data_IF_136402844552
#
_entry.id   IF_136402844552
#
_cell.length_a   1.000
_cell.length_b   1.000
_cell.length_c   1.000
_cell.angle_alpha   90.00
_cell.angle_beta   90.00
_cell.angle_gamma   90.00
#
_symmetry.space_group_name_H-M   'P 1'
#
loop_
_entity.id
_entity.type
_entity.pdbx_description
1 polymer ?
#
# COMPACT_ATOMS: atom_id res chain seq x y z
N UNK A 1 13.49 -73.18 4.14
CA UNK A 1 13.93 -72.82 5.79
C UNK A 1 13.48 -71.79 6.06
N UNK A 2 12.88 -72.06 7.29
CA UNK A 2 12.54 -72.66 8.69
C UNK A 2 13.64 -72.24 9.06
N UNK A 3 13.03 -71.78 10.55
CA UNK A 3 12.23 -71.13 11.30
C UNK A 3 11.78 -70.08 12.48
N UNK A 4 10.73 -69.66 12.75
CA UNK A 4 9.75 -69.95 13.62
C UNK A 4 10.21 -68.74 14.79
N UNK A 5 8.90 -68.59 14.81
CA UNK A 5 8.17 -67.97 16.42
C UNK A 5 6.99 -67.42 16.69
N UNK A 6 6.16 -67.49 16.03
CA UNK A 6 4.90 -68.65 17.15
C UNK A 6 4.68 -68.38 18.33
N UNK A 7 3.91 -67.32 19.21
CA UNK A 7 2.43 -67.87 19.15
C UNK A 7 1.53 -67.33 19.31
N UNK A 8 -0.03 -67.44 18.66
CA UNK A 8 -1.53 -68.54 19.22
C UNK A 8 -2.52 -67.03 19.36
N UNK A 9 -3.16 -66.87 18.88
CA UNK A 9 -4.54 -67.65 18.44
C UNK A 9 -5.49 -67.25 19.53
N UNK A 10 -6.41 -66.64 19.36
CA UNK A 10 -7.92 -66.83 18.71
C UNK A 10 -8.65 -66.36 18.05
N UNK A 11 -9.55 -66.65 17.15
CA UNK A 11 -11.25 -65.79 16.75
C UNK A 11 -12.43 -66.12 17.86
N UNK A 12 -12.81 -64.67 16.91
CA UNK A 12 -14.28 -64.59 16.83
C UNK A 12 -15.85 -64.61 18.20
N UNK A 13 -16.80 -63.88 18.62
CA UNK A 13 -17.10 -62.74 17.93
C UNK A 13 -17.97 -61.79 19.19
N UNK A 14 -17.81 -60.27 19.13
CA UNK A 14 -18.69 -59.51 20.09
C UNK A 14 -19.84 -59.31 19.48
N UNK A 15 -21.13 -59.93 19.51
CA UNK A 15 -22.46 -59.53 19.09
C UNK A 15 -22.69 -59.49 20.86
N UNK A 16 -22.13 -58.74 21.88
CA UNK A 16 -22.21 -58.75 23.44
C UNK A 16 -22.06 -57.78 24.10
N UNK A 17 -21.94 -56.62 23.12
CA UNK A 17 -21.53 -55.30 24.13
C UNK A 17 -22.64 -54.04 23.78
N UNK A 18 -23.51 -54.36 23.65
CA UNK A 18 -24.96 -53.55 23.75
C UNK A 18 -25.56 -53.46 24.78
N UNK A 19 -25.79 -54.75 25.63
CA UNK A 19 -26.35 -54.74 26.72
C UNK A 19 -26.08 -54.09 27.93
N UNK A 20 -24.59 -53.51 28.43
CA UNK A 20 -24.32 -53.19 29.36
C UNK A 20 -24.26 -51.56 29.79
N UNK A 21 -24.12 -50.80 28.16
CA UNK A 21 -24.26 -49.47 27.91
C UNK A 21 -25.69 -49.19 28.01
N UNK A 22 -26.91 -49.45 28.13
CA UNK A 22 -28.11 -48.85 28.59
C UNK A 22 -28.73 -48.91 29.63
N UNK A 23 -27.71 -49.75 30.82
CA UNK A 23 -28.44 -49.50 31.91
C UNK A 23 -27.52 -48.78 32.95
N UNK A 24 -26.25 -47.54 32.64
CA UNK A 24 -25.41 -46.71 32.72
C UNK A 24 -26.64 -45.84 32.20
N UNK A 25 -26.65 -45.22 31.12
CA UNK A 25 -27.67 -44.26 30.60
C UNK A 25 -29.01 -44.12 31.28
N UNK A 26 -29.74 -44.81 31.64
CA UNK A 26 -30.75 -45.10 32.57
C UNK A 26 -30.77 -44.22 33.87
N UNK A 27 -29.56 -44.65 34.54
CA UNK A 27 -29.04 -44.11 35.67
C UNK A 27 -28.48 -42.82 35.54
N UNK A 28 -28.16 -41.91 34.68
CA UNK A 28 -27.28 -40.50 33.97
C UNK A 28 -28.88 -39.67 33.68
N UNK A 29 -29.56 -40.55 32.92
CA UNK A 29 -30.98 -39.86 33.11
C UNK A 29 -32.08 -39.28 34.07
N UNK A 30 -32.23 -40.48 34.93
CA UNK A 30 -32.84 -41.03 36.28
C UNK A 30 -31.94 -39.64 37.22
N UNK A 31 -30.73 -39.49 37.05
CA UNK A 31 -29.77 -38.22 38.04
C UNK A 31 -30.19 -37.28 37.45
N UNK A 32 -30.26 -36.88 36.41
CA UNK A 32 -30.78 -35.60 35.96
C UNK A 32 -32.06 -35.14 35.75
N UNK A 33 -32.90 -36.03 35.67
CA UNK A 33 -34.17 -35.91 36.22
C UNK A 33 -34.31 -35.57 37.33
N UNK A 34 -34.00 -35.93 38.30
CA UNK A 34 -34.12 -36.22 39.84
C UNK A 34 -33.50 -34.27 40.45
N UNK A 35 -32.71 -33.63 39.47
CA UNK A 35 -31.67 -32.80 39.90
C UNK A 35 -33.05 -31.53 39.34
N UNK A 36 -34.21 -32.10 37.86
CA UNK A 36 -35.26 -30.75 37.49
C UNK A 36 -36.27 -31.05 38.49
N UNK A 37 -36.22 -32.17 39.32
CA UNK A 37 -38.00 -31.63 40.47
C UNK A 37 -37.09 -31.48 41.60
N UNK A 38 -36.38 -30.77 42.46
CA UNK A 38 -35.96 -30.02 43.55
C UNK A 38 -36.06 -28.80 43.85
N UNK A 39 -35.99 -27.99 42.63
CA UNK A 39 -36.39 -26.60 42.19
C UNK A 39 -37.54 -25.89 41.98
N UNK A 40 -38.60 -26.38 43.01
CA UNK A 40 -39.99 -25.71 43.12
C UNK A 40 -39.79 -25.09 44.97
N UNK A 41 -39.50 -23.42 44.66
CA UNK A 41 -39.35 -23.54 46.23
C UNK A 41 -39.23 -21.51 46.32
N UNK A 42 -40.41 -21.06 45.82
CA UNK A 42 -40.52 -19.50 46.23
C UNK A 42 -40.66 -18.90 45.28
N UNK A 43 -41.86 -18.41 44.35
CA UNK A 43 -41.88 -17.32 44.01
C UNK A 43 -41.07 -16.43 44.79
N UNK A 44 -39.94 -16.41 44.15
CA UNK A 44 -39.60 -14.63 44.48
C UNK A 44 -39.20 -13.75 43.59
N UNK A 45 -39.92 -12.33 43.89
CA UNK A 45 -40.44 -11.05 43.34
C UNK A 45 -39.27 -10.92 43.03
N UNK A 46 -39.06 -10.70 41.81
CA UNK A 46 -38.28 -9.36 40.91
C UNK A 46 -37.98 -8.88 41.77
N UNK A 47 -36.34 -8.59 42.77
CA UNK A 47 -35.78 -7.72 43.64
C UNK A 47 -35.35 -6.93 42.90
N UNK A 48 -36.29 -5.70 42.88
CA UNK A 48 -35.07 -4.51 42.51
C UNK A 48 -34.02 -4.27 43.27
N UNK A 49 -32.85 -4.60 42.62
CA UNK A 49 -31.63 -4.06 43.18
C UNK A 49 -31.95 -2.93 43.76
N UNK A 50 -31.91 -3.05 44.89
CA UNK A 50 -31.79 -1.41 45.86
C UNK A 50 -30.75 -0.70 44.82
N UNK A 51 -30.90 0.45 43.92
CA UNK A 51 -29.50 1.83 44.45
C UNK A 51 -28.60 1.54 45.14
N UNK A 52 -27.64 1.23 45.48
CA UNK A 52 -26.89 1.80 46.65
C UNK A 52 -27.47 2.92 47.08
N UNK A 53 -27.52 3.19 48.19
CA UNK A 53 -27.53 4.44 48.87
C UNK A 53 -26.47 5.42 49.24
N UNK A 54 -24.82 4.80 48.71
CA UNK A 54 -23.95 4.90 49.16
C UNK A 54 -23.31 5.49 47.24
N UNK A 55 -23.20 6.52 47.28
CA UNK A 55 -22.77 6.25 45.77
C UNK A 55 -21.55 5.49 45.87
N UNK A 56 -21.42 4.62 44.25
CA UNK A 56 -20.07 4.12 44.05
C UNK A 56 -18.82 4.70 44.32
N UNK A 57 -17.73 5.09 45.10
CA UNK A 57 -16.44 5.44 45.07
C UNK A 57 -15.52 5.02 44.00
N UNK A 58 -16.08 6.53 42.92
CA UNK A 58 -15.13 6.18 41.47
C UNK A 58 -14.10 6.69 41.75
N UNK A 59 -13.38 7.21 42.38
CA UNK A 59 -12.24 8.27 42.79
C UNK A 59 -11.15 7.48 42.29
N UNK A 60 -10.78 6.18 42.41
CA UNK A 60 -9.70 5.34 41.41
C UNK A 60 -10.09 5.32 39.98
N UNK A 61 -10.81 5.65 39.55
CA UNK A 61 -11.21 5.99 38.27
C UNK A 61 -11.63 7.10 37.69
N UNK A 62 -10.67 8.52 38.25
CA UNK A 62 -11.36 9.61 38.36
C UNK A 62 -12.58 10.49 38.13
N UNK A 63 -13.16 9.68 39.07
CA UNK A 63 -15.06 10.27 39.29
C UNK A 63 -15.40 9.33 38.07
N UNK A 64 -15.17 8.63 36.94
CA UNK A 64 -16.14 8.16 35.72
C UNK A 64 -16.50 6.79 36.07
N UNK A 65 -18.09 6.46 35.92
CA UNK A 65 -18.78 5.75 36.36
C UNK A 65 -18.73 4.86 35.51
N UNK A 66 -17.89 3.61 36.22
CA UNK A 66 -17.98 2.29 35.59
C UNK A 66 -18.55 1.48 36.37
N UNK A 67 -19.56 0.86 35.00
CA UNK A 67 -20.57 -0.37 34.96
C UNK A 67 -19.83 -1.41 36.56
N UNK A 68 -18.88 -2.13 35.82
CA UNK A 68 -18.75 -2.77 36.82
C UNK A 68 -17.13 -2.73 37.15
N UNK A 69 -16.75 -2.54 38.30
CA UNK A 69 -15.59 -2.70 38.96
C UNK A 69 -14.44 -3.29 39.57
N UNK A 70 -15.05 -4.84 39.21
CA UNK A 70 -14.95 -5.72 40.21
C UNK A 70 -13.00 -6.47 39.04
N UNK A 71 -12.16 -6.66 39.49
CA UNK A 71 -10.74 -7.39 38.69
C UNK A 71 -10.16 -7.01 38.04
N UNK A 72 -10.18 -5.45 38.28
CA UNK A 72 -9.35 -4.44 37.70
C UNK A 72 -7.64 -4.29 38.59
N UNK A 73 -6.93 -4.76 37.59
CA UNK A 73 -5.51 -3.93 37.85
C UNK A 73 -5.55 -2.45 38.43
N UNK A 74 -5.40 -1.92 39.55
CA UNK A 74 -5.31 -0.59 39.29
C UNK A 74 -4.45 0.23 39.52
N UNK A 75 -2.77 -0.61 38.93
CA UNK A 75 -2.03 0.10 38.65
C UNK A 75 -1.59 0.21 37.19
N UNK A 76 -2.73 -0.08 36.37
CA UNK A 76 -2.91 -0.43 35.05
C UNK A 76 -3.67 0.72 34.27
N UNK A 77 -4.49 1.60 35.32
CA UNK A 77 -5.21 2.76 35.31
C UNK A 77 -4.94 3.67 34.43
N UNK A 78 -5.01 4.73 32.79
CA UNK A 78 -4.94 4.83 32.81
C UNK A 78 -6.16 5.98 31.87
N UNK A 79 -5.84 7.27 31.93
CA UNK A 79 -6.72 8.39 31.77
C UNK A 79 -6.60 9.06 30.21
N UNK A 80 -6.96 9.46 29.32
CA UNK A 80 -6.81 10.11 28.07
C UNK A 80 -8.67 10.81 28.28
N UNK A 81 -8.22 12.43 28.27
CA UNK A 81 -9.42 13.27 27.64
C UNK A 81 -9.75 14.21 26.90
N UNK A 82 -10.26 14.26 26.06
CA UNK A 82 -9.77 15.01 24.54
C UNK A 82 -11.51 15.33 24.19
N UNK A 83 -11.91 16.60 24.43
CA UNK A 83 -13.53 17.36 23.97
C UNK A 83 -14.29 16.64 25.17
N UNK A 84 -15.86 16.31 24.58
CA UNK A 84 -16.46 16.11 25.53
C UNK A 84 -16.50 14.24 25.83
N UNK A 85 -15.27 13.91 25.16
CA UNK A 85 -15.35 12.28 25.77
C UNK A 85 -13.81 11.90 26.27
N UNK A 86 -14.23 10.55 27.34
CA UNK A 86 -12.73 10.42 28.21
C UNK A 86 -12.59 9.34 27.98
N UNK A 87 -11.61 8.34 27.58
CA UNK A 87 -11.05 7.02 27.73
C UNK A 87 -10.34 6.82 28.37
N UNK A 88 -10.65 5.35 29.19
CA UNK A 88 -10.03 4.77 30.31
C UNK A 88 -9.63 3.24 29.63
N UNK A 89 -8.43 2.96 30.11
CA UNK A 89 -7.46 1.94 29.88
C UNK A 89 -7.09 1.39 31.13
N UNK A 90 -7.18 -0.13 31.07
CA UNK A 90 -7.23 -0.75 32.28
C UNK A 90 -6.59 -2.40 31.58
N UNK A 91 -5.89 -3.16 32.78
CA UNK A 91 -6.19 -4.00 32.41
C UNK A 91 -7.04 -5.21 33.66
N UNK A 92 -8.28 -5.55 33.23
CA UNK A 92 -9.74 -6.40 33.71
C UNK A 92 -9.40 -8.15 33.60
N UNK A 93 -8.88 -8.46 34.84
CA UNK A 93 -9.03 -9.81 34.85
C UNK A 93 -8.17 -10.69 33.51
N UNK A 94 -6.97 -9.89 34.17
CA UNK A 94 -5.67 -10.53 32.59
C UNK A 94 -5.70 -10.12 31.43
N UNK A 95 -7.25 -9.44 30.89
CA UNK A 95 -7.80 -8.91 29.70
C UNK A 95 -7.46 -7.38 29.68
N UNK A 96 -6.84 -7.05 28.43
CA UNK A 96 -6.87 -5.70 28.11
C UNK A 96 -8.87 -5.13 27.98
N UNK A 97 -8.98 -3.54 28.87
CA UNK A 97 -10.01 -3.51 28.67
C UNK A 97 -10.17 -1.47 28.37
N UNK A 98 -10.34 -1.04 27.59
CA UNK A 98 -11.36 0.11 27.13
C UNK A 98 -12.59 0.31 27.05
N UNK A 99 -12.47 1.84 28.02
CA UNK A 99 -14.11 2.36 28.36
C UNK A 99 -14.03 3.72 28.05
N UNK A 100 -14.52 3.80 26.87
CA UNK A 100 -15.56 5.25 26.46
C UNK A 100 -16.68 6.09 27.09
N UNK A 101 -16.15 7.15 27.50
CA UNK A 101 -17.04 7.56 28.74
C UNK A 101 -17.34 9.13 28.31
N UNK A 102 -18.75 10.33 29.06
CA UNK A 102 -18.78 11.32 28.39
C UNK A 102 -18.14 12.05 29.33
N UNK A 103 -17.23 12.78 28.80
CA UNK A 103 -16.37 13.70 29.72
C UNK A 103 -17.05 14.92 31.08
N UNK A 104 -18.36 15.24 30.12
CA UNK A 104 -19.12 16.10 31.23
C UNK A 104 -20.18 15.84 32.39
N UNK A 105 -20.43 14.43 31.83
CA UNK A 105 -21.84 13.62 32.82
C UNK A 105 -21.04 12.83 33.26
N UNK A 106 -19.71 12.02 32.83
CA UNK A 106 -18.67 11.11 33.53
C UNK A 106 -19.48 9.69 33.29
N UNK A 107 -20.84 9.41 32.75
CA UNK A 107 -21.06 8.40 32.18
C UNK A 107 -20.84 7.53 31.47
N UNK A 108 -20.64 6.41 31.50
CA UNK A 108 -19.51 5.08 30.63
C UNK A 108 -20.58 5.22 29.08
N UNK A 109 -19.95 5.10 28.60
CA UNK A 109 -20.89 5.31 27.09
C UNK A 109 -20.96 4.15 26.31
N UNK A 110 -19.82 3.31 26.57
CA UNK A 110 -19.38 2.00 26.02
C UNK A 110 -17.95 1.34 26.14
N UNK A 111 -17.84 -0.20 26.39
CA UNK A 111 -16.50 -0.70 26.71
C UNK A 111 -16.44 -1.87 26.05
N UNK A 112 -15.02 -2.36 25.77
CA UNK A 112 -14.61 -2.75 24.43
C UNK A 112 -13.50 -3.99 25.66
N UNK A 113 -13.40 -5.22 25.51
CA UNK A 113 -12.46 -6.50 26.55
C UNK A 113 -11.67 -7.10 24.67
N UNK A 114 -10.38 -7.58 25.76
CA UNK A 114 -10.08 -8.27 24.45
C UNK A 114 -10.38 -9.69 24.16
N UNK A 115 -10.36 -10.69 23.58
CA UNK A 115 -11.01 -12.16 23.68
C UNK A 115 -9.61 -12.88 24.22
N UNK A 116 -8.25 -12.46 24.62
CA UNK A 116 -7.09 -13.44 25.00
C UNK A 116 -6.54 -12.74 26.10
N UNK A 117 -5.99 -13.49 27.20
CA UNK A 117 -5.42 -12.72 28.25
C UNK A 117 -3.87 -12.26 27.70
N UNK A 118 -3.52 -11.46 27.88
CA UNK A 118 -2.49 -10.31 28.19
C UNK A 118 -1.12 -10.88 28.85
N UNK A 119 0.07 -11.09 29.38
CA UNK A 119 0.87 -11.40 30.24
C UNK A 119 1.67 -10.21 30.78
N UNK A 120 0.96 -10.31 32.05
CA UNK A 120 1.14 -8.67 32.77
C UNK A 120 2.75 -8.33 32.85
N UNK A 121 3.30 -8.21 32.19
CA UNK A 121 4.44 -7.70 32.32
C UNK A 121 4.85 -6.27 31.52
N UNK A 122 3.74 -5.43 31.41
CA UNK A 122 3.30 -4.23 30.95
C UNK A 122 3.85 -3.16 31.63
N UNK A 123 4.78 -2.29 31.39
CA UNK A 123 4.64 -0.30 31.43
C UNK A 123 3.72 -0.30 30.50
N UNK A 124 2.41 -0.63 30.35
CA UNK A 124 1.92 -0.10 29.23
C UNK A 124 1.33 1.30 29.62
N UNK A 125 1.45 2.28 28.56
CA UNK A 125 1.34 3.34 28.29
C UNK A 125 0.05 3.52 26.73
N UNK A 126 -0.69 3.99 26.83
CA UNK A 126 -2.11 4.29 26.27
C UNK A 126 -1.30 5.36 25.09
N UNK A 127 -1.10 5.44 23.91
CA UNK A 127 -0.97 6.99 23.03
C UNK A 127 -1.97 7.24 22.63
N UNK A 128 -2.56 8.58 22.98
CA UNK A 128 -2.87 9.52 22.38
C UNK A 128 -4.25 9.04 22.01
N UNK A 129 -5.16 10.12 21.51
CA UNK A 129 -6.86 9.42 21.34
C UNK A 129 -6.77 8.10 20.56
N UNK A 130 -7.80 7.14 20.63
CA UNK A 130 -7.89 6.21 19.63
C UNK A 130 -8.71 7.38 18.03
N UNK A 131 -8.19 6.43 16.74
CA UNK A 131 -8.23 6.91 15.83
C UNK A 131 -9.83 6.61 15.48
N UNK A 132 -11.01 6.97 14.94
CA UNK A 132 -12.34 7.24 14.64
C UNK A 132 -11.81 6.43 14.00
N UNK A 133 -12.72 5.04 13.01
CA UNK A 133 -12.72 4.32 11.83
C UNK A 133 -14.00 4.17 11.36
N UNK A 134 -15.58 4.59 10.24
CA UNK A 134 -16.12 4.74 10.88
C UNK A 134 -17.06 4.43 11.89
N UNK A 135 -17.63 3.50 12.30
CA UNK A 135 -18.45 3.19 13.87
C UNK A 135 -17.08 2.14 14.80
N UNK A 136 -16.07 1.96 14.69
CA UNK A 136 -15.18 1.61 15.17
C UNK A 136 -13.93 2.47 15.10
N UNK A 137 -13.28 2.19 16.35
CA UNK A 137 -11.68 2.82 16.94
C UNK A 137 -10.94 2.01 16.96
N UNK A 138 -9.44 2.31 16.34
CA UNK A 138 -8.01 1.57 16.81
C UNK A 138 -7.33 2.89 17.17
N UNK A 139 -6.92 1.87 18.53
CA UNK A 139 -6.05 2.85 19.74
C UNK A 139 -4.81 1.87 19.73
N UNK A 140 -3.95 2.39 20.14
CA UNK A 140 -2.26 1.81 20.09
C UNK A 140 -2.05 1.80 21.84
N UNK A 141 -1.52 0.70 22.41
CA UNK A 141 -0.58 0.39 23.35
C UNK A 141 0.78 -0.05 23.49
N UNK A 142 1.49 1.39 24.25
CA UNK A 142 2.83 0.53 24.50
C UNK A 142 2.99 -0.40 25.30
N UNK A 143 3.82 -1.50 24.95
CA UNK A 143 3.98 -2.99 25.34
C UNK A 143 5.27 -3.11 26.41
N UNK A 144 6.11 -2.63 25.50
CA UNK A 144 7.70 -2.84 26.00
C UNK A 144 7.78 -1.20 25.19
N UNK A 145 9.83 -1.16 25.97
CA UNK A 145 10.43 0.05 24.92
C UNK A 145 10.47 -0.41 23.43
N UNK A 146 9.86 0.52 22.74
CA UNK A 146 9.64 0.71 21.27
C UNK A 146 8.87 -0.62 20.76
N UNK A 147 8.23 -0.94 21.36
CA UNK A 147 6.96 -2.08 21.07
C UNK A 147 5.73 -1.65 21.34
N UNK A 148 5.03 -1.33 20.54
CA UNK A 148 3.54 -0.72 20.21
C UNK A 148 2.70 -1.98 19.90
N UNK A 149 1.45 -1.84 20.40
CA UNK A 149 0.82 -3.26 19.91
C UNK A 149 -0.74 -2.42 19.52
N UNK A 150 -0.90 -2.34 18.26
CA UNK A 150 -2.56 -1.35 18.02
C UNK A 150 -3.60 -2.87 18.35
N UNK A 151 -5.11 -2.02 18.59
CA UNK A 151 -6.13 -2.94 18.56
C UNK A 151 -7.40 -2.10 18.07
N UNK A 152 -7.87 -2.73 16.99
CA UNK A 152 -9.42 -2.55 16.63
C UNK A 152 -9.93 -2.64 17.88
N UNK A 153 -11.62 -1.87 17.94
CA UNK A 153 -12.34 -1.94 18.83
C UNK A 153 -13.87 -1.83 18.12
N UNK A 154 -13.93 -2.70 18.14
CA UNK A 154 -15.65 -3.07 17.30
C UNK A 154 -16.73 -4.09 18.13
N UNK A 155 -17.54 -3.85 18.14
CA UNK A 155 -18.85 -4.42 18.76
C UNK A 155 -18.66 -5.43 19.99
N UNK A 156 -18.11 -4.28 21.04
CA UNK A 156 -17.70 -4.74 22.72
C UNK A 156 -16.75 -5.69 22.55
N UNK A 157 -15.96 -5.99 21.45
CA UNK A 157 -14.38 -6.77 21.47
C UNK A 157 -12.90 -5.71 21.49
N UNK A 158 -12.48 -6.12 21.90
CA UNK A 158 -11.13 -5.37 21.36
C UNK A 158 -9.99 -6.88 20.67
N UNK A 159 -9.94 -6.29 19.71
CA UNK A 159 -8.88 -6.91 18.64
C UNK A 159 -7.93 -6.94 18.49
N UNK A 160 -6.98 -7.70 18.98
CA UNK A 160 -5.37 -7.33 18.85
C UNK A 160 -5.02 -7.62 17.44
N UNK A 161 -4.22 -6.47 17.17
CA UNK A 161 -3.53 -6.04 16.14
C UNK A 161 -2.39 -6.46 16.14
N UNK A 162 -1.26 -6.98 14.92
CA UNK A 162 -0.10 -7.50 14.95
C UNK A 162 0.81 -6.48 15.93
N UNK A 163 1.90 -6.62 16.39
CA UNK A 163 2.67 -5.55 17.37
C UNK A 163 3.72 -4.85 16.13
N UNK A 164 4.46 -3.63 16.88
CA UNK A 164 4.84 -2.42 16.05
C UNK A 164 6.31 -2.20 16.69
N UNK A 165 7.18 -2.52 16.20
CA UNK A 165 8.61 -1.71 16.53
C UNK A 165 8.36 0.24 16.36
N UNK A 166 8.42 1.24 16.82
CA UNK A 166 8.91 2.25 16.75
C UNK A 166 10.07 3.08 18.05
N UNK A 167 10.50 4.01 17.69
CA UNK A 167 11.98 4.63 18.01
C UNK A 167 11.66 5.55 19.36
N UNK A 168 12.06 5.48 20.50
CA UNK A 168 11.67 6.65 21.29
C UNK A 168 11.12 8.70 20.49
N UNK A 169 10.13 8.79 20.99
CA UNK A 169 9.81 9.60 20.53
C UNK A 169 8.98 9.69 19.11
N UNK A 170 9.26 8.80 18.25
CA UNK A 170 8.24 8.21 17.20
C UNK A 170 6.99 7.84 17.12
N UNK A 171 6.62 7.65 18.20
CA UNK A 171 5.02 6.97 19.08
C UNK A 171 4.00 7.90 18.88
N UNK A 172 4.12 9.09 18.41
CA UNK A 172 2.98 10.17 18.19
C UNK A 172 3.02 10.20 16.23
N UNK A 173 3.84 9.45 15.83
CA UNK A 173 3.00 9.03 14.30
C UNK A 173 2.39 8.02 13.57
N UNK A 174 2.42 7.56 14.33
CA UNK A 174 1.28 6.42 14.55
C UNK A 174 -0.08 7.01 13.92
N UNK A 175 -0.78 6.53 12.67
CA UNK A 175 -1.90 7.04 11.52
C UNK A 175 -2.83 5.97 11.25
N UNK A 176 -4.07 6.34 11.28
CA UNK A 176 -5.29 5.48 10.72
C UNK A 176 -6.01 5.47 9.90
N UNK A 177 -5.96 4.92 8.46
CA UNK A 177 -6.31 5.81 7.36
C UNK A 177 -7.42 4.71 6.51
N UNK A 178 -8.68 4.89 6.08
CA UNK A 178 -9.42 3.47 5.91
C UNK A 178 -9.74 3.78 4.09
N UNK A 179 -9.72 2.40 3.56
CA UNK A 179 -9.41 2.38 2.44
C UNK A 179 -10.64 0.83 1.67
N UNK A 180 -11.83 1.46 1.70
CA UNK A 180 -12.96 0.96 1.51
C UNK A 180 -13.31 0.03 3.16
N UNK A 181 -13.15 -1.23 2.87
CA UNK A 181 -13.57 -2.14 4.20
C UNK A 181 -11.70 -2.39 4.63
N UNK A 182 -11.22 -1.87 4.57
CA UNK A 182 -10.12 -2.16 5.14
C UNK A 182 -9.82 -0.94 5.78
N UNK A 183 -8.71 -1.30 6.75
CA UNK A 183 -7.92 -0.29 7.84
C UNK A 183 -6.49 -0.30 7.39
N UNK A 184 -5.73 0.92 6.74
CA UNK A 184 -4.47 0.90 6.98
C UNK A 184 -3.84 1.73 8.24
N UNK A 185 -2.95 1.00 9.27
CA UNK A 185 -2.22 1.36 10.65
C UNK A 185 -1.08 1.18 9.50
N UNK A 186 -0.42 2.96 9.75
CA UNK A 186 0.69 2.99 9.22
C UNK A 186 1.60 4.15 10.36
N UNK A 187 2.95 3.98 10.17
CA UNK A 187 3.69 5.13 10.32
C UNK A 187 4.80 5.74 9.66
N UNK A 188 4.70 7.18 9.02
CA UNK A 188 5.00 7.73 7.84
C UNK A 188 6.65 7.75 7.45
N UNK A 189 7.05 7.16 8.74
CA UNK A 189 8.88 7.29 9.01
C UNK A 189 9.27 5.42 8.74
N UNK A 190 8.74 4.90 9.02
CA UNK A 190 8.47 3.29 8.66
C UNK A 190 8.15 2.70 7.59
N UNK A 191 8.98 1.53 7.48
CA UNK A 191 9.09 0.45 6.25
C UNK A 191 8.07 -0.52 7.04
N UNK A 192 7.02 -1.26 7.13
CA UNK A 192 6.17 -2.28 7.67
C UNK A 192 4.62 -2.07 7.53
N UNK A 193 4.08 -0.75 7.04
CA UNK A 193 2.67 -0.41 7.64
C UNK A 193 1.78 -1.78 6.98
N UNK A 194 0.76 -2.14 7.68
CA UNK A 194 -0.08 -3.13 7.56
C UNK A 194 -1.46 -2.65 7.25
N UNK A 195 -1.72 -3.48 5.76
CA UNK A 195 -3.56 -3.27 6.02
C UNK A 195 -4.60 -4.17 6.06
N UNK A 196 -5.46 -4.32 7.29
CA UNK A 196 -6.21 -4.73 7.91
C UNK A 196 -7.80 -5.12 7.50
N UNK A 197 -8.08 -6.22 6.93
CA UNK A 197 -10.08 -6.21 6.49
C UNK A 197 -10.63 -5.19 8.03
N UNK A 198 -12.12 -4.87 7.69
CA UNK A 198 -12.89 -4.49 9.17
C UNK A 198 -12.97 -5.13 10.31
N UNK A 199 -12.56 -6.97 10.04
CA UNK A 199 -12.28 -7.69 11.00
C UNK A 199 -11.15 -7.86 11.54
N UNK A 200 -9.97 -6.69 11.43
CA UNK A 200 -9.08 -7.10 11.90
C UNK A 200 -7.98 -8.43 11.28
N UNK A 201 -8.12 -8.76 10.37
CA UNK A 201 -7.23 -9.55 9.49
C UNK A 201 -6.33 -9.12 8.85
N UNK A 202 -5.17 -9.12 9.05
CA UNK A 202 -4.02 -8.87 8.28
C UNK A 202 -4.29 -9.03 6.60
N UNK A 203 -4.71 -8.25 5.83
CA UNK A 203 -5.13 -8.65 4.32
C UNK A 203 -3.42 -8.11 3.30
N UNK A 204 -2.67 -7.12 3.50
CA UNK A 204 -1.53 -7.01 2.84
C UNK A 204 -0.37 -6.31 4.04
N UNK A 205 1.05 -6.77 3.95
CA UNK A 205 2.00 -6.34 4.67
C UNK A 205 3.24 -5.68 4.25
N UNK A 206 3.93 -4.68 4.85
CA UNK A 206 4.50 -4.12 4.13
C UNK A 206 4.60 -3.22 3.35
N UNK A 207 3.02 -2.54 3.68
CA UNK A 207 2.14 -1.26 2.63
C UNK A 207 3.15 -0.39 2.57
N UNK A 208 3.39 0.20 1.50
CA UNK A 208 3.61 1.00 0.91
C UNK A 208 3.00 2.14 0.24
N UNK A 209 2.70 3.25 0.53
CA UNK A 209 1.59 4.13 -0.42
C UNK A 209 2.80 5.36 -1.05
N UNK A 210 2.01 5.77 -2.50
CA UNK A 210 2.55 7.01 -2.85
C UNK A 210 1.27 8.00 -2.72
N UNK A 211 1.37 8.99 -2.14
CA UNK A 211 0.66 10.13 -2.22
C UNK A 211 1.16 10.81 -3.57
N UNK A 212 0.24 10.69 -4.55
CA UNK A 212 0.34 11.74 -6.20
C UNK A 212 -0.54 13.12 -5.87
N UNK A 213 -0.34 14.21 -5.38
CA UNK A 213 -1.41 15.13 -5.30
C UNK A 213 -1.73 15.52 -7.06
N UNK A 214 -1.23 14.84 -7.83
CA UNK A 214 -1.50 15.17 -8.90
C UNK A 214 -2.75 14.08 -9.43
N UNK A 215 -2.65 12.81 -8.80
CA UNK A 215 -3.71 12.24 -8.82
C UNK A 215 -4.81 12.22 -8.55
N UNK A 216 -5.74 11.85 -8.89
CA UNK A 216 -7.40 11.36 -7.71
C UNK A 216 -7.16 9.80 -7.39
N UNK A 217 -6.22 9.33 -7.50
CA UNK A 217 -5.90 7.96 -7.23
C UNK A 217 -4.79 7.37 -6.27
N UNK A 218 -5.08 6.62 -5.19
CA UNK A 218 -3.91 6.43 -4.20
C UNK A 218 -3.55 4.96 -4.60
N UNK A 219 -2.08 4.78 -4.42
CA UNK A 219 -1.76 4.02 -5.01
C UNK A 219 -0.69 2.89 -3.76
N UNK A 220 -1.16 2.23 -3.55
CA UNK A 220 -0.70 1.06 -2.40
C UNK A 220 -0.03 -0.31 -3.44
N UNK A 221 1.52 -0.20 -2.30
CA UNK A 221 1.93 -1.70 -3.13
C UNK A 221 2.05 -2.14 -1.26
N UNK A 222 2.54 -3.70 -1.32
CA UNK A 222 2.90 -4.75 -0.29
C UNK A 222 2.89 -6.13 -0.77
N UNK A 223 2.81 -7.39 0.05
CA UNK A 223 2.82 -8.45 0.17
C UNK A 223 1.45 -9.02 0.02
N UNK A 224 1.06 -9.58 -0.44
CA UNK A 224 -0.46 -10.06 -0.04
C UNK A 224 0.12 -12.15 0.14
N UNK A 225 0.10 -12.68 1.35
CA UNK A 225 0.41 -14.34 1.12
C UNK A 225 1.94 -14.27 0.72
N UNK A 226 2.92 -13.28 1.07
CA UNK A 226 3.90 -13.31 0.48
C UNK A 226 4.50 -13.36 -1.24
N UNK A 227 3.25 -13.06 -1.76
CA UNK A 227 3.33 -12.10 -3.32
C UNK A 227 3.25 -11.04 -3.13
N UNK A 228 4.18 -10.13 -4.19
CA UNK A 228 3.66 -8.40 -4.54
C UNK A 228 2.31 -8.31 -4.96
N UNK A 229 1.79 -7.68 -4.46
CA UNK A 229 0.67 -6.74 -4.56
C UNK A 229 0.84 -5.77 -4.57
N UNK A 230 0.05 -5.29 -5.40
CA UNK A 230 -0.54 -3.36 -6.08
C UNK A 230 -1.62 -3.36 -6.24
N UNK A 231 -2.66 -2.43 -5.49
CA UNK A 231 -3.64 -1.59 -5.52
C UNK A 231 -3.91 -0.56 -5.58
N UNK A 232 -5.11 -0.02 -6.48
CA UNK A 232 -5.48 1.27 -7.02
C UNK A 232 -6.79 1.57 -6.40
N UNK A 233 -6.46 3.05 -5.84
CA UNK A 233 -8.17 2.94 -4.81
C UNK A 233 -8.22 4.81 -5.33
N UNK A 234 -10.04 4.29 -5.69
CA UNK A 234 -10.35 5.56 -6.15
C UNK A 234 -11.04 6.40 -5.02
N UNK A 235 -11.40 7.58 -4.33
CA UNK A 235 -11.94 7.74 -2.95
C UNK A 235 -12.27 6.84 -1.68
N UNK A 236 -10.72 6.06 -1.58
CA UNK A 236 -10.69 5.29 -0.43
C UNK A 236 -11.32 3.58 -1.40
N UNK A 237 -11.88 3.76 -1.97
CA UNK A 237 -12.32 2.04 -2.26
C UNK A 237 -11.97 1.38 -3.56
N UNK A 238 -11.53 0.43 -3.54
CA UNK A 238 -10.29 -0.46 -4.23
C UNK A 238 -11.39 -0.54 -5.90
N UNK A 239 -10.64 -0.26 -6.47
CA UNK A 239 -10.99 0.05 -7.77
C UNK A 239 -9.97 -1.14 -8.54
N UNK A 240 -8.99 -1.65 -8.70
CA UNK A 240 -8.26 -1.95 -9.26
C UNK A 240 -7.29 -2.66 -8.46
N UNK A 241 -6.72 -4.12 -8.63
CA UNK A 241 -5.12 -4.57 -7.78
C UNK A 241 -5.00 -5.53 -8.76
N UNK A 242 -3.07 -5.58 -8.54
CA UNK A 242 -2.91 -6.76 -9.28
C UNK A 242 -1.77 -7.47 -8.29
N UNK A 243 -1.61 -8.60 -8.27
CA UNK A 243 -0.49 -9.78 -7.93
C UNK A 243 -0.19 -10.71 -8.78
N UNK A 244 1.15 -10.90 -8.21
CA UNK A 244 2.09 -11.70 -8.35
C UNK A 244 1.38 -13.10 -8.69
N UNK A 245 1.87 -13.92 -9.38
CA UNK A 245 1.69 -15.39 -9.46
C UNK A 245 2.54 -16.05 -8.44
N UNK A 246 3.81 -15.83 -8.09
CA UNK A 246 4.58 -16.40 -7.65
C UNK A 246 5.04 -15.40 -5.96
N UNK A 247 5.67 -16.34 -4.91
CA UNK A 247 6.49 -15.57 -3.98
C UNK A 247 7.75 -15.05 -4.22
N UNK A 248 7.63 -13.73 -3.80
CA UNK A 248 8.64 -12.90 -4.47
C UNK A 248 9.90 -13.06 -2.97
N UNK A 249 11.06 -13.40 -3.63
CA UNK A 249 12.21 -13.36 -3.09
C UNK A 249 12.64 -11.83 -2.28
N UNK A 250 12.22 -11.59 -1.20
CA UNK A 250 12.72 -10.29 -0.62
C UNK A 250 14.02 -10.38 0.04
N UNK A 251 15.20 -11.24 -0.28
CA UNK A 251 16.53 -11.15 0.12
C UNK A 251 16.87 -10.87 -1.31
N UNK A 252 17.36 -9.59 -1.27
CA UNK A 252 18.07 -9.22 -2.83
C UNK A 252 19.58 -9.47 -2.11
N UNK A 253 20.75 -9.87 -2.88
CA UNK A 253 21.75 -9.51 -3.46
C UNK A 253 22.50 -8.63 -4.32
N UNK A 254 22.80 -7.55 -4.10
CA UNK A 254 23.47 -6.61 -4.59
C UNK A 254 24.92 -6.54 -4.90
N UNK A 255 25.21 -6.62 -6.07
CA UNK A 255 26.92 -6.84 -6.52
C UNK A 255 27.28 -5.24 -6.47
N UNK A 256 28.21 -5.17 -5.39
CA UNK A 256 29.08 -3.47 -5.43
C UNK A 256 29.87 -3.17 -5.97
N UNK A 257 30.15 -4.52 -7.30
CA UNK A 257 31.71 -4.32 -7.85
C UNK A 257 32.59 -4.61 -7.08
N UNK A 258 34.10 -5.54 -7.98
CA UNK A 258 34.96 -5.83 -7.15
C UNK A 258 35.29 -6.50 -5.96
N UNK A 259 33.89 -7.50 -6.74
CA UNK A 259 33.59 -8.68 -5.97
C UNK A 259 32.86 -8.76 -4.45
N UNK A 260 32.31 -7.21 -4.30
CA UNK A 260 31.40 -7.49 -3.15
C UNK A 260 30.07 -7.51 -3.07
N UNK A 261 29.73 -7.69 -2.40
CA UNK A 261 28.38 -7.96 -2.16
C UNK A 261 27.69 -7.41 -0.95
N UNK A 262 26.47 -6.95 -0.80
CA UNK A 262 25.41 -6.35 0.26
C UNK A 262 23.99 -7.34 -0.14
N UNK A 263 23.83 -7.61 1.09
CA UNK A 263 22.50 -8.66 1.17
C UNK A 263 21.94 -7.57 1.93
N UNK A 264 20.12 -7.21 1.04
CA UNK A 264 19.46 -6.81 1.67
C UNK A 264 18.20 -7.31 1.97
N UNK A 265 17.19 -6.76 2.57
CA UNK A 265 15.77 -7.68 2.95
C UNK A 265 14.62 -6.53 2.47
N UNK A 266 14.14 -6.71 1.58
CA UNK A 266 12.73 -5.76 0.51
C UNK A 266 11.75 -5.63 1.94
N UNK A 267 12.09 -4.31 3.04
CA UNK A 267 11.09 -3.82 3.42
C UNK A 267 9.61 -3.55 3.28
N UNK A 268 9.88 -2.74 2.24
CA UNK A 268 8.35 -2.10 1.32
C UNK A 268 8.92 -2.12 0.48
N UNK A 269 7.72 -2.10 -0.90
CA UNK A 269 7.64 -1.49 -2.27
C UNK A 269 7.51 0.26 -2.52
N UNK A 270 8.16 0.57 -1.82
CA UNK A 270 8.03 1.85 -1.99
C UNK A 270 8.38 3.01 -3.29
N UNK A 271 6.90 3.27 -4.35
CA UNK A 271 7.29 3.64 -5.39
C UNK A 271 8.57 4.77 -5.14
N UNK A 272 9.21 4.87 -6.38
CA UNK A 272 10.22 5.49 -6.36
C UNK A 272 10.23 7.54 -6.43
N UNK A 273 10.98 8.30 -6.32
CA UNK A 273 10.24 9.75 -6.65
C UNK A 273 9.43 9.92 -7.25
N UNK A 274 8.87 11.11 -8.07
CA UNK A 274 7.37 11.11 -8.99
C UNK A 274 7.74 10.65 -10.03
N UNK A 275 8.67 9.51 -10.49
CA UNK A 275 8.85 8.84 -11.35
C UNK A 275 8.66 7.45 -11.70
N UNK A 276 8.28 6.92 -10.26
CA UNK A 276 8.46 5.66 -9.81
C UNK A 276 7.04 4.88 -10.30
N UNK A 277 6.00 5.14 -10.93
CA UNK A 277 4.45 4.81 -11.34
C UNK A 277 4.31 5.50 -13.00
N UNK A 278 4.52 4.76 -13.45
CA UNK A 278 3.72 4.94 -14.95
C UNK A 278 2.48 3.95 -15.57
N UNK A 279 1.54 5.28 -15.88
CA UNK A 279 0.01 4.27 -16.38
C UNK A 279 0.57 4.33 -18.35
N UNK A 280 0.13 3.06 -18.45
CA UNK A 280 0.26 2.50 -19.83
C UNK A 280 -1.14 2.08 -20.29
N UNK A 281 -1.76 2.16 -21.56
CA UNK A 281 -2.67 1.47 -22.18
C UNK A 281 -3.03 0.34 -21.86
N UNK A 282 -2.33 -0.72 -21.51
CA UNK A 282 -2.74 -1.92 -20.99
C UNK A 282 -2.38 -2.02 -19.40
N UNK A 283 -2.35 -1.18 -18.51
CA UNK A 283 -1.79 -0.96 -17.30
C UNK A 283 -0.93 -0.34 -16.07
N UNK A 284 0.12 -1.12 -15.56
CA UNK A 284 0.91 -0.02 -14.58
C UNK A 284 2.35 -0.86 -14.68
N UNK A 285 3.27 0.53 -14.70
CA UNK A 285 4.22 -0.27 -14.64
C UNK A 285 5.64 0.70 -13.87
N UNK A 286 5.85 -0.18 -12.32
CA UNK A 286 6.43 0.80 -11.42
C UNK A 286 8.00 -0.06 -10.73
N UNK A 287 8.48 0.84 -10.04
CA UNK A 287 9.33 -0.19 -9.16
C UNK A 287 9.72 0.82 -7.80
N UNK A 288 10.24 -0.11 -6.99
CA UNK A 288 10.47 0.49 -6.01
C UNK A 288 12.32 0.75 -5.53
N UNK A 289 12.20 1.94 -4.89
CA UNK A 289 13.56 1.97 -4.71
C UNK A 289 14.59 1.79 -3.18
N UNK A 290 14.59 0.57 -3.20
CA UNK A 290 15.54 0.37 -1.80
C UNK A 290 16.95 0.97 -1.71
N UNK A 291 16.52 1.85 -0.10
CA UNK A 291 17.64 2.52 0.33
C UNK A 291 18.89 1.70 0.71
N UNK A 292 19.96 1.75 -0.07
CA UNK A 292 21.06 1.57 0.57
C UNK A 292 21.69 2.83 1.16
N UNK A 293 22.14 2.54 2.16
CA UNK A 293 23.15 3.73 2.84
C UNK A 293 24.15 4.43 2.76
N UNK A 294 24.01 4.23 1.32
CA UNK A 294 25.60 5.01 0.64
C UNK A 294 25.48 5.32 -0.57
N UNK A 295 24.31 5.11 -1.69
CA UNK A 295 24.70 5.55 -3.13
C UNK A 295 23.07 6.10 -3.40
N UNK A 296 22.00 6.51 -2.85
CA UNK A 296 20.82 7.60 -2.84
C UNK A 296 19.64 6.61 -3.83
N UNK A 297 19.98 5.17 -3.90
CA UNK A 297 18.85 4.32 -3.60
C UNK A 297 19.20 3.53 -4.92
N UNK A 298 18.63 1.82 -5.03
CA UNK A 298 18.89 0.95 -5.83
C UNK A 298 17.84 0.15 -6.10
N UNK A 299 17.32 -0.29 -7.43
CA UNK A 299 16.45 -0.41 -8.23
C UNK A 299 16.46 -2.10 -8.65
N UNK A 300 15.97 -2.73 -8.50
CA UNK A 300 16.46 -4.42 -8.41
C UNK A 300 15.52 -5.01 -9.66
N UNK A 301 14.25 -4.67 -9.11
CA UNK A 301 12.94 -5.15 -10.12
C UNK A 301 12.12 -4.17 -10.67
N UNK A 302 11.19 -3.91 -11.95
CA UNK A 302 10.61 -3.56 -12.47
C UNK A 302 9.42 -4.08 -11.99
N UNK A 303 8.15 -3.98 -11.76
CA UNK A 303 7.04 -4.34 -11.94
C UNK A 303 6.01 -4.15 -13.21
N UNK A 304 5.69 -5.18 -13.75
CA UNK A 304 5.00 -4.65 -15.09
C UNK A 304 3.02 -5.31 -14.65
N UNK A 305 2.27 -4.89 -14.46
CA UNK A 305 1.08 -4.95 -14.25
C UNK A 305 0.25 -4.96 -15.65
N UNK A 306 0.01 -6.19 -15.61
CA UNK A 306 -1.21 -5.85 -17.25
C UNK A 306 -2.08 -7.40 -17.18
N UNK A 307 -3.25 -7.21 -17.32
CA UNK A 307 -4.61 -8.05 -17.36
C UNK A 307 -4.96 -8.14 -15.80
N UNK A 308 -4.77 -7.73 -15.18
CA UNK A 308 -4.07 -8.40 -13.64
C UNK A 308 -3.46 -9.50 -13.06
N UNK A 309 -2.17 -9.44 -13.90
CA UNK A 309 -1.23 -9.99 -13.48
C UNK A 309 -0.26 -9.07 -13.25
N UNK A 310 0.73 -9.67 -12.36
CA UNK A 310 2.24 -9.06 -12.18
C UNK A 310 3.18 -9.63 -12.14
N UNK A 311 4.22 -9.17 -12.83
CA UNK A 311 5.47 -10.19 -12.80
C UNK A 311 6.71 -8.86 -12.80
N UNK A 312 7.82 -9.30 -11.92
CA UNK A 312 9.00 -8.87 -11.69
C UNK A 312 9.81 -8.60 -13.69
N UNK A 313 10.54 -8.09 -13.18
CA UNK A 313 11.56 -7.53 -14.77
C UNK A 313 12.97 -6.91 -13.75
N UNK A 314 13.96 -7.96 -13.75
CA UNK A 314 15.18 -7.54 -13.33
C UNK A 314 15.67 -6.30 -13.90
N UNK A 315 16.38 -5.34 -13.26
CA UNK A 315 16.72 -4.58 -13.82
C UNK A 315 18.56 -4.12 -13.65
N UNK A 316 18.58 -3.81 -11.72
CA UNK A 316 19.15 -3.94 -11.55
C UNK A 316 20.42 -2.51 -11.32
N UNK A 317 19.77 -1.27 -11.54
CA UNK A 317 20.24 0.03 -11.50
C UNK A 317 20.15 0.88 -9.84
N UNK A 318 21.02 2.18 -10.27
CA UNK A 318 20.69 3.26 -8.99
C UNK A 318 20.04 4.36 -9.58
N UNK A 319 19.59 4.65 -10.78
CA UNK A 319 18.46 5.63 -11.24
C UNK A 319 17.75 5.17 -12.90
N UNK A 320 16.74 5.73 -12.59
CA UNK A 320 15.83 5.15 -13.67
C UNK A 320 14.52 5.84 -13.91
N UNK A 321 14.36 6.19 -15.08
CA UNK A 321 13.18 7.14 -15.33
C UNK A 321 11.81 6.18 -15.97
N UNK A 322 10.73 6.25 -16.75
CA UNK A 322 10.00 5.31 -16.99
C UNK A 322 9.16 6.14 -17.42
N UNK A 323 9.39 6.04 -19.10
CA UNK A 323 8.17 6.57 -19.75
C UNK A 323 7.59 5.45 -20.75
N UNK A 324 6.30 5.92 -21.45
CA UNK A 324 5.66 5.41 -22.68
C UNK A 324 6.37 5.35 -23.52
N UNK A 325 6.35 4.49 -24.10
CA UNK A 325 6.84 4.59 -25.63
C UNK A 325 6.44 3.86 -27.29
N UNK A 326 6.74 3.65 -28.08
CA UNK A 326 6.00 2.88 -29.24
C UNK A 326 5.68 1.51 -28.88
N UNK A 327 4.48 1.73 -29.80
CA UNK A 327 3.35 0.42 -29.64
C UNK A 327 3.48 0.03 -28.36
N UNK A 328 3.34 0.98 -27.17
CA UNK A 328 2.26 0.45 -26.22
C UNK A 328 4.05 0.04 -25.35
N UNK A 329 4.97 0.09 -25.81
CA UNK A 329 6.33 -0.50 -24.83
C UNK A 329 6.49 0.37 -23.96
N UNK A 330 7.47 0.01 -23.10
CA UNK A 330 7.72 1.32 -21.72
C UNK A 330 9.58 1.42 -22.36
N UNK A 331 10.07 2.49 -22.13
CA UNK A 331 11.36 3.09 -22.30
C UNK A 331 11.89 3.14 -21.22
N UNK A 332 12.63 2.41 -20.55
CA UNK A 332 13.45 2.42 -19.19
C UNK A 332 14.96 3.17 -19.20
N UNK A 333 15.27 4.36 -18.37
CA UNK A 333 16.24 4.81 -18.47
C UNK A 333 17.24 5.69 -19.59
N UNK A 334 16.53 6.39 -20.62
CA UNK A 334 16.93 6.16 -22.34
C UNK A 334 17.36 5.12 -23.07
N UNK A 335 17.59 3.64 -22.28
CA UNK A 335 18.70 2.77 -22.44
C UNK A 335 17.63 1.73 -23.30
N UNK A 336 16.56 1.43 -22.21
CA UNK A 336 16.19 -0.18 -22.77
C UNK A 336 14.55 -0.40 -23.04
N UNK A 337 13.67 -0.78 -23.90
CA UNK A 337 12.84 -0.87 -24.50
C UNK A 337 12.34 -2.21 -24.25
N UNK A 338 10.99 -2.25 -23.34
CA UNK A 338 10.68 -3.39 -22.83
C UNK A 338 9.11 -3.58 -23.12
N UNK A 339 8.55 -4.79 -24.32
CA UNK A 339 7.11 -5.00 -23.94
C UNK A 339 6.02 -4.99 -22.94
N UNK A 340 4.77 -4.86 -23.33
CA UNK A 340 4.08 -5.56 -22.12
C UNK A 340 3.98 -6.67 -21.03
N UNK A 341 4.89 -7.56 -21.89
CA UNK A 341 5.25 -8.43 -21.11
C UNK A 341 6.64 -8.77 -21.01
N UNK A 342 7.09 -7.13 -20.82
CA UNK A 342 8.22 -7.66 -19.67
C UNK A 342 9.65 -8.06 -20.98
N UNK A 343 9.22 -8.27 -22.07
CA UNK A 343 10.54 -8.34 -22.51
C UNK A 343 11.18 -7.26 -23.20
N UNK A 344 12.61 -7.39 -22.95
CA UNK A 344 13.77 -6.46 -23.62
C UNK A 344 13.48 -6.87 -25.12
N UNK A 345 12.93 -5.54 -25.50
CA UNK A 345 12.93 -5.50 -27.44
C UNK A 345 14.09 -5.17 -28.16
N UNK A 346 14.66 -3.40 -27.50
CA UNK A 346 15.54 -2.88 -27.67
C UNK A 346 16.65 -2.33 -26.63
N UNK A 347 17.68 -2.41 -26.94
CA UNK A 347 18.54 -1.82 -25.77
C UNK A 347 19.70 -0.61 -26.31
N UNK A 348 19.72 0.76 -26.25
CA UNK A 348 20.90 1.80 -26.92
C UNK A 348 21.97 1.81 -26.52
N UNK A 349 23.35 2.48 -26.81
CA UNK A 349 24.82 2.20 -26.47
C UNK A 349 25.02 3.21 -25.20
N UNK A 350 24.19 4.72 -25.11
CA UNK A 350 23.98 5.23 -24.06
C UNK A 350 22.82 6.20 -23.37
N UNK A 351 22.95 7.56 -22.60
CA UNK A 351 21.77 8.06 -22.58
C UNK A 351 21.42 9.00 -24.23
N UNK A 352 21.23 8.26 -25.25
CA UNK A 352 21.42 8.89 -26.71
C UNK A 352 19.58 9.47 -26.50
N UNK A 353 18.92 10.16 -25.66
CA UNK A 353 17.93 10.94 -26.01
C UNK A 353 18.54 12.25 -25.06
N UNK A 354 19.15 12.14 -24.88
CA UNK A 354 19.94 13.48 -24.27
C UNK A 354 19.53 15.18 -25.71
N UNK A 355 20.05 16.17 -25.16
CA UNK A 355 19.46 17.40 -25.81
C UNK A 355 21.00 17.61 -25.74
N UNK A 356 21.02 18.08 -27.64
CA UNK A 356 22.29 18.42 -28.27
C UNK A 356 22.77 19.87 -27.74
N UNK A 357 23.81 20.19 -27.56
CA UNK A 357 24.20 20.99 -27.36
C UNK A 357 23.56 22.53 -28.01
N UNK A 358 23.64 22.29 -29.37
CA UNK A 358 23.17 23.38 -30.36
C UNK A 358 21.75 23.70 -30.38
N UNK A 359 20.60 22.60 -30.18
CA UNK A 359 19.71 22.62 -30.55
C UNK A 359 18.64 22.60 -29.26
N UNK A 360 17.33 23.10 -28.87
CA UNK A 360 16.09 22.76 -27.74
C UNK A 360 15.77 22.16 -28.24
N UNK A 361 15.48 20.41 -27.97
CA UNK A 361 14.17 19.72 -28.41
C UNK A 361 12.65 20.41 -26.98
N UNK A 362 11.83 20.47 -27.91
CA UNK A 362 10.63 20.63 -27.19
C UNK A 362 9.41 19.87 -27.18
N UNK A 363 9.98 18.85 -28.27
CA UNK A 363 9.05 17.77 -28.17
C UNK A 363 9.92 16.68 -28.68
N UNK A 364 9.43 15.57 -28.20
CA UNK A 364 9.91 14.18 -28.29
C UNK A 364 9.19 13.02 -28.68
N UNK A 365 9.11 12.87 -29.59
CA UNK A 365 7.84 11.84 -30.05
C UNK A 365 8.00 10.44 -30.68
N UNK A 366 7.92 9.08 -30.13
CA UNK A 366 8.56 7.69 -30.84
C UNK A 366 7.59 7.49 -31.96
N UNK A 367 8.39 7.26 -32.98
CA UNK A 367 7.63 6.72 -34.05
C UNK A 367 7.76 5.15 -34.83
N UNK A 368 8.87 5.00 -33.93
CA UNK A 368 9.01 3.43 -34.28
C UNK A 368 9.94 3.40 -32.67
N UNK A 369 10.44 1.89 -32.56
CA UNK A 369 11.29 1.65 -31.24
C UNK A 369 12.77 2.47 -30.98
N UNK A 370 13.18 2.46 -32.40
CA UNK A 370 14.28 3.42 -33.08
C UNK A 370 14.34 4.36 -33.48
N UNK A 371 13.20 5.07 -34.29
CA UNK A 371 13.05 6.41 -34.29
C UNK A 371 12.38 7.24 -33.93
N UNK A 372 12.38 8.87 -33.87
CA UNK A 372 11.95 9.87 -32.98
C UNK A 372 11.35 10.79 -33.49
N UNK A 373 10.34 11.48 -33.74
CA UNK A 373 10.14 12.78 -34.02
C UNK A 373 10.41 13.98 -33.08
N UNK A 374 11.15 14.64 -33.86
CA UNK A 374 11.87 15.59 -32.62
C UNK A 374 11.44 17.34 -33.65
N UNK A 375 10.72 18.14 -32.38
CA UNK A 375 10.22 19.52 -32.99
C UNK A 375 11.76 20.24 -31.69
N UNK A 376 12.41 21.08 -32.62
CA UNK A 376 13.27 21.46 -32.18
C UNK A 376 13.93 23.44 -32.75
N UNK A 377 14.20 24.00 -31.81
CA UNK A 377 15.38 25.09 -32.50
C UNK A 377 16.23 25.31 -32.06
N UNK A 378 16.72 26.66 -32.80
CA UNK A 378 18.04 26.98 -32.08
C UNK A 378 17.95 27.52 -30.73
N UNK A 379 19.04 27.07 -30.24
CA UNK A 379 19.94 27.66 -28.74
C UNK A 379 20.11 29.42 -28.51
N UNK A 380 19.92 30.05 -27.62
CA UNK A 380 20.28 31.34 -27.13
C UNK A 380 21.19 32.37 -27.90
N UNK A 381 21.97 31.80 -28.37
CA UNK A 381 23.17 32.57 -29.29
C UNK A 381 23.25 32.85 -30.93
N UNK A 382 22.11 32.41 -31.48
CA UNK A 382 21.64 32.91 -32.67
C UNK A 382 20.47 34.13 -32.56
N UNK A 383 20.01 35.06 -33.40
CA UNK A 383 19.43 36.58 -33.50
C UNK A 383 18.09 36.19 -33.55
N UNK A 384 17.95 34.59 -34.42
CA UNK A 384 16.36 34.33 -34.11
C UNK A 384 16.70 32.69 -34.75
N UNK A 385 15.05 32.21 -34.93
CA UNK A 385 15.29 30.85 -35.34
C UNK A 385 14.16 30.37 -35.76
N UNK A 386 13.50 29.35 -36.67
CA UNK A 386 12.94 28.29 -36.99
C UNK A 386 12.72 27.13 -36.29
N UNK A 387 11.19 27.01 -36.28
CA UNK A 387 10.91 25.60 -35.54
C UNK A 387 11.33 24.54 -36.45
N UNK A 388 12.14 22.87 -36.45
CA UNK A 388 12.46 22.27 -37.49
C UNK A 388 11.73 21.13 -36.74
N UNK A 389 11.40 20.51 -37.72
CA UNK A 389 11.09 18.91 -37.42
C UNK A 389 12.16 17.95 -37.53
N UNK A 390 12.32 17.27 -37.28
CA UNK A 390 12.98 16.09 -38.16
C UNK A 390 12.49 14.56 -37.26
N UNK A 391 13.08 13.36 -38.05
CA UNK A 391 13.09 12.01 -38.12
C UNK A 391 14.51 11.88 -37.59
N UNK A 392 14.74 11.38 -36.13
CA UNK A 392 15.97 10.86 -35.85
C UNK A 392 16.05 9.35 -35.80
N UNK A 393 17.09 8.86 -35.99
CA UNK A 393 17.42 7.52 -36.12
C UNK A 393 18.54 7.29 -34.74
N UNK A 394 17.64 6.59 -33.97
CA UNK A 394 18.79 6.56 -32.65
C UNK A 394 19.86 5.69 -32.65
N UNK A 395 19.92 4.35 -33.61
CA UNK A 395 21.23 3.49 -33.78
C UNK A 395 22.69 4.16 -34.60
N UNK A 396 21.80 5.20 -35.69
CA UNK A 396 22.65 5.89 -36.21
C UNK A 396 23.22 6.98 -36.37
N UNK A 397 22.44 7.68 -34.91
CA UNK A 397 22.78 8.32 -34.74
C UNK A 397 22.81 10.05 -35.54
N UNK A 398 21.78 9.98 -36.82
CA UNK A 398 21.73 10.72 -37.89
C UNK A 398 20.31 11.39 -37.95
N UNK A 399 19.51 12.60 -38.46
CA UNK A 399 18.49 13.03 -38.79
C UNK A 399 18.14 11.98 -40.25
N UNK A 400 17.37 11.40 -40.44
CA UNK A 400 16.79 11.08 -41.62
C UNK A 400 16.34 11.80 -42.83
N UNK A 401 14.93 12.68 -42.07
CA UNK A 401 14.74 13.81 -42.92
C UNK A 401 14.71 15.16 -41.96
N UNK A 402 14.76 16.34 -42.18
CA UNK A 402 14.50 17.54 -41.45
C UNK A 402 13.73 18.52 -42.21
N UNK A 403 12.74 19.22 -41.72
CA UNK A 403 11.81 20.19 -42.37
C UNK A 403 11.81 21.45 -41.35
N UNK A 404 11.11 22.36 -42.19
CA UNK A 404 10.63 23.63 -41.34
C UNK A 404 9.52 23.91 -40.84
N UNK A 405 8.80 24.28 -40.38
CA UNK A 405 7.26 24.86 -40.20
C UNK A 405 7.48 25.98 -40.64
N UNK A 406 7.36 26.24 -42.07
CA UNK A 406 7.31 27.61 -42.25
C UNK A 406 6.44 28.92 -42.13
N UNK A 407 5.15 27.98 -41.45
CA UNK A 407 4.09 28.76 -41.88
C UNK A 407 4.21 29.70 -40.17
N UNK A 408 5.30 29.56 -39.20
CA UNK A 408 5.56 30.44 -37.87
C UNK A 408 6.74 30.70 -38.24
N UNK A 409 7.01 30.89 -39.30
CA UNK A 409 8.37 31.77 -39.80
C UNK A 409 9.70 32.08 -38.83
N UNK A 410 10.28 33.28 -39.16
CA UNK A 410 11.39 33.44 -38.14
C UNK A 410 10.33 33.63 -36.66
N UNK A 411 11.11 33.44 -35.57
CA UNK A 411 11.25 33.09 -34.22
C UNK A 411 11.85 33.82 -33.29
N UNK A 412 11.37 34.79 -32.32
CA UNK A 412 12.84 34.89 -31.45
C UNK A 412 13.39 33.79 -30.28
N UNK A 413 14.38 33.70 -30.65
CA UNK A 413 15.07 32.63 -29.93
C UNK A 413 14.61 32.45 -28.38
N UNK A 414 14.12 33.78 -27.58
CA UNK A 414 13.59 33.33 -26.30
C UNK A 414 11.95 33.62 -26.32
N UNK A 415 11.16 33.19 -27.36
CA UNK A 415 9.87 32.63 -27.21
C UNK A 415 10.02 31.58 -26.42
N UNK A 416 8.65 31.37 -25.78
CA UNK A 416 8.27 30.03 -25.04
C UNK A 416 7.39 28.91 -26.55
N UNK A 417 8.20 27.75 -26.85
CA UNK A 417 8.12 26.50 -27.81
C UNK A 417 7.14 25.85 -27.03
N UNK A 418 5.70 25.42 -27.38
CA UNK A 418 5.11 24.36 -27.22
C UNK A 418 4.36 23.58 -28.23
N UNK A 419 4.52 22.18 -28.33
CA UNK A 419 4.30 21.34 -29.11
C UNK A 419 3.29 20.37 -29.00
N UNK A 420 2.17 19.64 -28.97
CA UNK A 420 1.24 18.97 -29.07
C UNK A 420 0.86 18.08 -30.19
N UNK A 421 1.10 16.59 -30.07
CA UNK A 421 0.30 15.43 -30.87
C UNK A 421 -1.09 15.14 -30.54
N UNK A 422 -1.69 16.17 -31.53
CA UNK A 422 -3.48 15.75 -31.54
C UNK A 422 -3.77 14.83 -31.57
N UNK A 423 -2.97 13.79 -32.94
CA UNK A 423 -3.45 12.46 -33.24
C UNK A 423 -2.47 12.04 -34.07
N UNK A 424 -2.46 9.89 -34.16
CA UNK A 424 -1.58 8.95 -34.75
C UNK A 424 -2.59 8.44 -35.74
N UNK A 425 -2.15 8.83 -36.99
CA UNK A 425 -2.39 8.08 -37.66
C UNK A 425 -1.92 6.93 -38.98
N UNK A 426 -1.32 6.41 -38.28
CA UNK A 426 0.43 5.29 -38.43
C UNK A 426 0.93 6.43 -39.05
N UNK A 427 1.69 6.69 -39.69
CA UNK A 427 2.66 7.78 -40.09
C UNK A 427 2.08 9.19 -40.52
N UNK A 428 0.73 9.22 -40.71
CA UNK A 428 0.22 10.47 -40.74
C UNK A 428 -0.11 11.30 -39.34
N UNK A 429 1.11 12.38 -38.85
CA UNK A 429 0.83 12.96 -37.28
C UNK A 429 0.07 13.85 -37.35
N UNK A 430 -1.31 14.70 -37.17
CA UNK A 430 -1.98 15.58 -36.60
C UNK A 430 -0.83 16.77 -35.71
N UNK A 431 -0.52 17.77 -35.51
CA UNK A 431 0.36 18.33 -34.78
C UNK A 431 -0.19 19.88 -35.10
N UNK A 432 -0.17 20.13 -33.42
CA UNK A 432 -0.20 21.94 -33.31
C UNK A 432 1.24 22.24 -32.67
N UNK A 433 1.56 23.30 -32.99
CA UNK A 433 2.56 23.85 -32.38
C UNK A 433 2.44 25.47 -31.88
N UNK A 434 2.66 25.91 -30.73
CA UNK A 434 2.58 27.44 -30.66
C UNK A 434 3.64 27.97 -30.11
N UNK A 435 3.98 29.23 -30.62
CA UNK A 435 5.45 29.96 -30.19
C UNK A 435 4.55 31.21 -29.44
N UNK A 436 5.18 31.51 -28.41
CA UNK A 436 4.94 32.40 -27.48
C UNK A 436 6.10 33.60 -27.35
N UNK A 437 6.27 34.83 -27.50
CA UNK A 437 7.34 35.52 -27.64
C UNK A 437 7.08 36.09 -26.02
N UNK A 438 8.36 36.86 -25.83
CA UNK A 438 8.58 37.10 -24.73
C UNK A 438 7.45 38.26 -24.12
N UNK A 439 6.85 39.29 -25.11
CA UNK A 439 5.74 40.01 -25.08
C UNK A 439 4.42 39.72 -25.20
N UNK A 440 4.42 37.88 -25.05
CA UNK A 440 3.33 37.48 -25.06
C UNK A 440 1.97 37.33 -26.37
N UNK A 441 2.84 37.63 -27.71
CA UNK A 441 2.45 37.32 -28.79
C UNK A 441 2.12 36.12 -29.24
N UNK A 442 1.53 35.32 -28.93
CA UNK A 442 1.15 33.94 -29.59
C UNK A 442 1.07 33.84 -31.28
N UNK A 443 2.04 32.56 -31.83
CA UNK A 443 2.10 31.84 -32.85
C UNK A 443 1.19 30.95 -32.91
N UNK A 444 0.21 30.08 -33.97
CA UNK A 444 -0.55 28.98 -33.62
C UNK A 444 -0.54 28.23 -35.65
N UNK A 445 0.07 27.33 -35.34
CA UNK A 445 -0.14 26.46 -36.93
C UNK A 445 -0.22 24.97 -36.84
N UNK A 446 -1.60 24.80 -36.97
CA UNK A 446 -2.13 23.18 -36.87
C UNK A 446 -1.56 22.79 -38.42
N UNK A 447 -0.74 21.05 -38.50
CA UNK A 447 -0.75 20.59 -40.14
C UNK A 447 -0.75 19.39 -39.09
N UNK A 448 -0.81 18.44 -40.49
CA UNK A 448 -0.43 17.18 -40.67
C UNK A 448 0.96 16.98 -41.13
N UNK A 449 1.76 16.14 -40.55
CA UNK A 449 2.52 15.45 -40.64
C UNK A 449 3.32 14.00 -41.54
N UNK A 450 3.39 14.03 -42.48
CA UNK A 450 4.06 12.49 -42.75
C UNK A 450 5.17 12.20 -42.11
N UNK A 451 5.43 11.11 -41.50
CA UNK A 451 6.31 10.94 -40.46
C UNK A 451 7.63 10.07 -41.34
N UNK A 452 7.17 9.21 -42.82
CA UNK A 452 8.10 9.11 -43.46
C UNK A 452 8.75 9.44 -44.41
N UNK A 453 8.04 10.84 -45.15
CA UNK A 453 9.09 11.81 -45.56
C UNK A 453 8.92 13.38 -45.16
N UNK A 454 8.16 13.25 -44.20
CA UNK A 454 8.73 14.67 -43.54
C UNK A 454 7.79 16.16 -44.36
N UNK A 455 6.71 15.49 -45.14
CA UNK A 455 6.10 16.58 -46.10
C UNK A 455 4.70 17.08 -44.74
N UNK A 456 5.02 18.35 -44.47
CA UNK A 456 3.89 18.93 -43.65
C UNK A 456 3.00 19.72 -44.82
N UNK A 457 1.27 19.15 -44.63
CA UNK A 457 0.21 19.85 -44.95
C UNK A 457 -0.59 20.50 -43.67
N UNK A 458 -0.62 21.53 -43.77
CA UNK A 458 -1.12 22.79 -43.11
C UNK A 458 -2.64 22.43 -43.42
N UNK A 459 -3.39 22.59 -41.99
CA UNK A 459 -4.88 22.86 -41.77
C UNK A 459 -5.63 24.03 -41.47
#
# INVERSE_FOLDING_TARGET
>A
MVSTLLLFVNRLPEEAREEECDKDMRKLVYLLGLLFFMACGEDAKEGIIPEPDVPYDYSEFGGYHVKDTVGYDMATLEFYSSNDTAWIYAIKGQKVWFGMFNDNTKEQITEWKASSSEESDYTSSFLGNPFKVGDKYVCFMKIAPELYKPFLLKEESAISLKEREASWGSENFFSVREFGENILVYHPHFYGNLLYSSEGVEVINSVAFQDDPESDNEYLSGFKNDKVWFGIYENGELREEYTGENVYDRNIKINKGYGEYEEYFVKALSFGYSSGLLKTEWGYVFYPTIKDSESGGYIHDMFFCNGGKMFPVFVGTYYLDIRNWYDGSVLMGNKVVFSPEGKRLIEFEDNDLGDDRMLSVFCKEPSSYTHIIRLMHARMWADYTVVTIDKYDLESKNSLWSVNVDALGECAVNSKFVAKVLGKDKNIWTMEVSVISFEGQEKISNFKLNTDTGEIIYL
#
